data_IF_312075584159
#
_entry.id   IF_312075584159
#
_cell.length_a   1.000
_cell.length_b   1.000
_cell.length_c   1.000
_cell.angle_alpha   90.00
_cell.angle_beta   90.00
_cell.angle_gamma   90.00
#
_symmetry.space_group_name_H-M   'P 1'
#
loop_
_entity.id
_entity.type
_entity.pdbx_description
1 polymer ?
#
# COMPACT_ATOMS: atom_id res chain seq x y z
N UNK A 1 -23.68 -58.75 11.74
CA UNK A 1 -24.14 -57.73 12.51
C UNK A 1 -23.09 -56.67 12.99
N UNK A 2 -22.52 -55.85 11.94
CA UNK A 2 -21.30 -54.90 12.11
C UNK A 2 -21.51 -53.91 11.83
N UNK A 3 -21.92 -52.94 12.98
CA UNK A 3 -22.21 -51.60 12.78
C UNK A 3 -21.06 -50.63 12.55
N UNK A 4 -21.13 -50.41 11.59
CA UNK A 4 -20.02 -49.26 11.34
C UNK A 4 -20.97 -47.46 11.65
N UNK A 5 -20.02 -47.42 12.72
CA UNK A 5 -20.27 -46.45 13.09
C UNK A 5 -19.95 -44.66 12.19
N UNK A 6 -20.44 -44.10 11.91
CA UNK A 6 -20.30 -43.36 10.69
C UNK A 6 -19.97 -41.79 11.46
N UNK A 7 -18.86 -41.92 12.15
CA UNK A 7 -18.77 -40.42 12.93
C UNK A 7 -18.42 -39.43 12.27
N UNK A 8 -19.76 -38.70 11.89
CA UNK A 8 -20.03 -37.22 11.14
C UNK A 8 -18.41 -36.54 11.61
N UNK A 9 -17.54 -36.24 10.77
CA UNK A 9 -16.50 -35.45 10.73
C UNK A 9 -17.65 -33.78 10.20
N UNK A 10 -17.81 -33.23 11.18
CA UNK A 10 -18.35 -32.12 11.33
C UNK A 10 -17.34 -30.74 9.82
N UNK A 11 -17.96 -30.40 9.33
CA UNK A 11 -17.67 -30.05 7.99
C UNK A 11 -17.05 -28.63 8.36
N UNK A 12 -17.14 -28.17 9.24
CA UNK A 12 -15.85 -27.01 10.25
C UNK A 12 -14.76 -26.99 9.57
N UNK A 13 -13.88 -28.49 9.61
CA UNK A 13 -12.63 -28.62 9.92
C UNK A 13 -11.96 -28.91 8.35
N UNK A 14 -13.20 -28.74 7.61
CA UNK A 14 -12.47 -28.77 5.74
C UNK A 14 -12.69 -27.18 5.38
N UNK A 15 -13.59 -26.07 5.73
CA UNK A 15 -12.92 -25.03 5.83
C UNK A 15 -11.87 -24.49 5.87
N UNK A 16 -11.68 -24.45 6.85
CA UNK A 16 -10.00 -24.40 7.28
C UNK A 16 -8.73 -24.69 6.52
N UNK A 17 -8.94 -25.64 5.72
CA UNK A 17 -7.70 -26.40 4.70
C UNK A 17 -7.64 -25.54 3.23
N UNK A 18 -9.25 -24.35 3.14
CA UNK A 18 -8.92 -24.04 1.33
C UNK A 18 -9.36 -22.57 1.35
N UNK A 19 -9.09 -21.50 2.34
CA UNK A 19 -9.43 -20.48 2.86
C UNK A 19 -8.13 -19.55 2.46
N UNK A 20 -6.78 -19.67 2.42
CA UNK A 20 -5.88 -19.43 3.04
C UNK A 20 -4.85 -18.55 1.84
N UNK A 21 -6.13 -17.70 0.45
CA UNK A 21 -5.54 -17.60 -0.38
C UNK A 21 -6.05 -16.54 -0.77
N UNK A 22 -5.85 -15.32 -0.19
CA UNK A 22 -6.57 -13.77 -0.30
C UNK A 22 -6.85 -12.94 0.47
N UNK A 23 -6.41 -13.38 1.82
CA UNK A 23 -6.98 -12.49 2.81
C UNK A 23 -6.42 -10.92 3.24
N UNK A 24 -4.75 -11.09 2.98
CA UNK A 24 -4.06 -10.00 3.41
C UNK A 24 -4.30 -8.31 2.51
N UNK A 25 -4.83 -8.62 1.57
CA UNK A 25 -4.76 -7.16 0.11
C UNK A 25 -6.47 -6.74 1.00
N UNK A 26 -7.50 -7.06 1.31
CA UNK A 26 -8.59 -6.52 1.50
C UNK A 26 -8.92 -6.12 3.06
N UNK A 27 -7.68 -5.58 3.73
CA UNK A 27 -7.60 -5.06 5.30
C UNK A 27 -7.03 -4.20 4.90
N UNK A 28 -5.93 -3.77 4.00
CA UNK A 28 -5.05 -2.55 3.47
C UNK A 28 -4.60 -1.92 2.36
N UNK A 29 -5.70 -1.91 1.79
CA UNK A 29 -5.81 -1.57 -0.09
C UNK A 29 -4.51 -0.21 -0.38
N UNK A 30 -3.55 -0.80 -0.95
CA UNK A 30 -2.85 0.03 -1.30
C UNK A 30 -2.79 0.90 -2.70
N UNK A 31 -2.79 1.63 -3.02
CA UNK A 31 -3.28 2.34 -4.47
C UNK A 31 -2.22 1.50 -5.62
N UNK A 32 -2.55 1.39 -6.49
CA UNK A 32 -1.77 0.29 -7.54
C UNK A 32 -1.30 1.27 -8.56
N UNK A 33 0.42 1.85 -7.98
CA UNK A 33 1.32 2.10 -8.90
C UNK A 33 1.92 1.06 -10.23
N UNK A 34 1.76 0.34 -11.05
CA UNK A 34 2.27 -0.29 -11.60
C UNK A 34 3.62 -0.81 -11.48
N UNK A 35 3.98 -1.97 -11.22
CA UNK A 35 4.83 -2.77 -10.59
C UNK A 35 6.32 -2.15 -11.24
N UNK A 36 6.20 -1.94 -12.30
CA UNK A 36 7.31 -1.38 -13.12
C UNK A 36 8.02 0.20 -13.38
N UNK A 37 6.95 1.05 -12.66
CA UNK A 37 7.15 2.55 -12.32
C UNK A 37 8.47 2.48 -11.99
N UNK A 38 8.63 4.19 -11.53
CA UNK A 38 9.21 5.19 -10.51
C UNK A 38 8.00 5.51 -10.19
N UNK A 39 8.72 6.00 -8.79
CA UNK A 39 7.55 6.76 -7.80
C UNK A 39 8.16 7.62 -6.85
N UNK A 40 7.79 9.08 -7.07
CA UNK A 40 8.09 10.38 -6.61
C UNK A 40 8.03 10.26 -4.75
N UNK A 41 9.13 10.08 -3.97
CA UNK A 41 8.56 10.03 -2.52
C UNK A 41 8.86 11.12 -1.64
N UNK A 42 7.81 12.51 -1.42
CA UNK A 42 8.36 13.23 -0.43
C UNK A 42 8.15 12.63 0.95
N UNK A 43 9.22 13.18 1.63
CA UNK A 43 9.05 13.23 2.84
C UNK A 43 9.06 14.46 3.87
N UNK A 44 8.32 14.90 4.12
CA UNK A 44 8.09 16.00 5.03
C UNK A 44 8.29 16.18 6.76
N UNK A 45 9.75 16.14 6.93
CA UNK A 45 10.45 16.07 8.17
C UNK A 45 9.66 17.05 9.23
N UNK A 46 9.10 18.29 8.87
CA UNK A 46 8.59 19.43 9.84
C UNK A 46 6.88 18.60 10.38
N UNK A 47 6.59 17.72 9.97
CA UNK A 47 5.09 17.34 10.06
C UNK A 47 5.17 15.18 10.23
N UNK A 48 6.18 14.91 9.47
CA UNK A 48 6.39 13.39 10.09
C UNK A 48 5.43 12.86 8.42
N UNK A 49 5.39 13.59 7.67
CA UNK A 49 4.26 12.62 6.87
C UNK A 49 5.27 12.64 5.69
N UNK A 50 4.72 11.22 4.97
CA UNK A 50 5.27 10.98 3.47
C UNK A 50 4.09 10.70 2.79
N UNK A 51 4.84 11.26 1.12
CA UNK A 51 3.67 11.14 0.29
C UNK A 51 4.49 10.34 -1.00
N UNK A 52 3.54 9.27 -1.37
CA UNK A 52 3.86 8.94 -2.83
C UNK A 52 2.69 9.80 -3.81
N UNK A 53 3.75 10.15 -5.03
CA UNK A 53 3.14 10.90 -6.24
C UNK A 53 3.85 9.66 -7.45
N UNK A 54 3.43 9.90 -8.51
CA UNK A 54 3.60 9.73 -9.92
C UNK A 54 4.96 10.80 -10.75
N UNK A 55 4.08 12.14 -9.95
CA UNK A 55 4.36 13.68 -10.79
C UNK A 55 4.52 14.64 -9.60
N UNK A 56 4.96 15.42 -9.93
CA UNK A 56 5.65 16.25 -9.08
C UNK A 56 5.72 17.71 -9.62
N UNK A 57 4.87 19.04 -9.67
CA UNK A 57 5.29 19.88 -10.08
C UNK A 57 5.79 20.78 -9.30
N UNK A 58 6.70 21.93 -9.93
CA UNK A 58 7.42 23.22 -9.10
C UNK A 58 6.88 24.36 -9.76
N UNK A 59 6.49 25.02 -8.10
CA UNK A 59 6.11 26.42 -8.55
C UNK A 59 6.75 27.52 -8.33
N UNK A 60 8.09 27.13 -8.08
CA UNK A 60 8.99 28.52 -7.48
C UNK A 60 9.24 28.11 -6.05
N UNK A 61 8.13 27.75 -5.13
CA UNK A 61 7.85 27.72 -3.92
C UNK A 61 7.20 26.68 -3.23
N UNK A 62 7.18 25.75 -4.01
CA UNK A 62 5.87 24.67 -3.67
C UNK A 62 6.03 23.42 -4.46
N UNK A 63 5.85 22.25 -3.59
CA UNK A 63 5.68 21.06 -4.33
C UNK A 63 4.89 20.72 -4.57
N UNK A 64 4.00 20.60 -5.81
CA UNK A 64 2.42 20.05 -6.21
C UNK A 64 1.99 18.90 -6.90
N UNK A 65 1.53 17.97 -6.04
CA UNK A 65 1.10 17.26 -6.71
C UNK A 65 0.11 16.32 -6.20
N UNK A 66 -0.68 15.31 -7.20
CA UNK A 66 -1.41 14.24 -6.60
C UNK A 66 -0.65 13.16 -6.06
N UNK A 67 -1.07 12.72 -4.95
CA UNK A 67 -0.78 11.85 -3.88
C UNK A 67 -1.23 10.67 -5.03
N UNK A 68 -0.58 8.80 -4.16
CA UNK A 68 -1.25 7.59 -5.04
C UNK A 68 -2.91 7.03 -4.38
N UNK A 69 -3.20 7.90 -3.46
CA UNK A 69 -5.12 8.19 -3.36
C UNK A 69 -5.63 9.13 -4.14
N UNK A 70 -5.07 10.02 -4.86
CA UNK A 70 -5.99 10.88 -5.54
C UNK A 70 -6.53 12.32 -5.08
N UNK A 71 -5.38 12.48 -4.06
CA UNK A 71 -5.75 13.52 -3.53
C UNK A 71 -4.66 15.30 -3.53
N UNK A 72 -4.91 15.99 -3.85
CA UNK A 72 -4.16 17.24 -4.08
C UNK A 72 -3.02 17.92 -3.05
N UNK A 73 -2.29 17.79 -2.96
CA UNK A 73 -1.31 18.36 -2.28
C UNK A 73 -0.47 19.21 -2.34
N UNK A 74 -0.29 19.91 -1.60
CA UNK A 74 0.97 21.39 -1.80
C UNK A 74 1.78 21.51 -0.45
N UNK A 75 3.26 21.11 -0.82
CA UNK A 75 3.89 20.98 1.03
C UNK A 75 5.31 22.61 -0.10
N UNK A 76 5.67 23.25 1.21
CA UNK A 76 6.01 24.60 0.85
C UNK A 76 7.53 23.94 1.20
N UNK A 77 8.55 24.07 -0.16
CA UNK A 77 9.79 23.96 -0.23
C UNK A 77 10.60 24.78 0.81
N UNK A 78 10.73 23.56 1.81
CA UNK A 78 12.20 23.68 2.94
C UNK A 78 13.33 22.78 2.50
N UNK A 79 14.27 23.22 3.68
CA UNK A 79 15.30 22.11 3.85
C UNK A 79 14.93 20.57 4.48
N UNK A 80 13.75 21.11 5.30
CA UNK A 80 12.95 19.66 5.67
C UNK A 80 12.03 18.89 4.72
N UNK A 81 12.57 19.53 3.23
CA UNK A 81 11.43 18.50 2.52
C UNK A 81 12.11 17.86 2.17
N UNK A 82 12.13 16.34 1.76
CA UNK A 82 13.54 16.08 1.06
C UNK A 82 12.41 14.92 0.11
N UNK A 83 12.94 15.42 -1.36
CA UNK A 83 12.23 14.41 -2.68
C UNK A 83 13.20 13.79 -3.45
N UNK A 84 12.55 12.71 -2.80
CA UNK A 84 13.58 11.51 -3.86
C UNK A 84 13.00 10.48 -4.97
N UNK A 85 13.24 9.57 -6.09
CA UNK A 85 13.05 8.99 -6.50
C UNK A 85 12.74 7.32 -6.30
N UNK A 86 11.90 6.54 -6.21
CA UNK A 86 12.65 5.01 -5.75
C UNK A 86 11.59 4.02 -6.88
N UNK A 87 12.13 2.60 -6.60
CA UNK A 87 11.20 2.05 -7.43
C UNK A 87 9.61 1.88 -7.06
N UNK A 88 8.29 1.41 -7.58
CA UNK A 88 7.58 0.80 -7.13
C UNK A 88 7.86 -0.22 -6.48
N UNK A 89 8.46 -1.33 -6.29
CA UNK A 89 8.14 -2.31 -5.64
C UNK A 89 8.97 -1.95 -4.14
N UNK A 90 9.60 -0.88 -3.87
CA UNK A 90 10.00 -0.17 -2.64
C UNK A 90 8.70 0.40 -1.68
N UNK A 91 7.96 1.21 -2.93
CA UNK A 91 6.86 1.52 -2.05
C UNK A 91 6.00 0.48 -1.87
N UNK A 92 5.30 -0.70 -2.46
CA UNK A 92 4.62 -1.35 -2.03
C UNK A 92 5.55 -2.25 -0.90
N UNK A 93 6.78 -2.20 -0.39
CA UNK A 93 7.84 -2.85 0.80
C UNK A 93 7.81 -1.20 2.01
N UNK A 94 7.30 -0.49 1.60
CA UNK A 94 7.21 0.82 3.27
C UNK A 94 5.95 0.10 3.88
N UNK A 95 5.93 0.20 5.42
CA UNK A 95 4.55 -0.11 6.28
C UNK A 95 3.29 0.64 5.87
#
# INVERSE_FOLDING_TARGET
MAGLTVKTLSAAMLIAALGGCAGGSLLSPRPMIGRDRLVFRLVDQESGNTFYTRNVWFDGGTYRFHDVYGRDVSIIRSDQVTVDIISAAEYYETP
#
